data_IF_415269255671
#
_entry.id   IF_415269255671
#
_cell.length_a   1.000
_cell.length_b   1.000
_cell.length_c   1.000
_cell.angle_alpha   90.00
_cell.angle_beta   90.00
_cell.angle_gamma   90.00
#
_symmetry.space_group_name_H-M   'P 1'
#
loop_
_entity.id
_entity.type
_entity.pdbx_description
1 polymer ?
#
# COMPACT_ATOMS: atom_id res chain seq x y z
N UNK A 1 74.32 36.31 1.83
CA UNK A 1 72.83 35.82 0.62
C UNK A 1 72.35 34.30 1.13
N UNK A 2 70.88 34.76 1.63
CA UNK A 2 70.26 34.21 1.97
C UNK A 2 68.73 33.36 0.80
N UNK A 3 69.02 32.63 0.32
CA UNK A 3 68.16 31.52 -0.86
C UNK A 3 66.64 32.04 0.07
N UNK A 4 65.72 32.48 -0.16
CA UNK A 4 64.27 31.89 0.01
C UNK A 4 64.06 30.97 -0.81
N UNK A 5 63.80 29.84 -0.30
CA UNK A 5 62.92 29.09 -1.01
C UNK A 5 61.04 29.05 -0.66
N UNK A 6 60.69 29.73 -1.67
CA UNK A 6 59.28 29.59 -2.15
C UNK A 6 58.39 28.18 -2.31
N UNK A 7 58.30 27.85 -1.28
CA UNK A 7 57.26 26.28 -1.67
C UNK A 7 55.57 26.86 -2.10
N UNK A 8 55.66 26.41 -3.26
CA UNK A 8 54.32 26.23 -4.24
C UNK A 8 53.86 25.10 -3.56
N UNK A 9 52.49 26.06 -2.79
CA UNK A 9 51.28 24.75 -2.05
C UNK A 9 50.66 24.59 -3.44
N UNK A 10 50.31 23.53 -3.98
CA UNK A 10 49.53 22.57 -5.17
C UNK A 10 47.74 22.51 -4.28
N UNK A 11 47.06 23.46 -4.78
CA UNK A 11 45.45 23.36 -4.40
C UNK A 11 44.98 22.32 -5.00
N UNK A 12 44.89 20.53 -5.04
CA UNK A 12 44.52 19.69 -5.55
C UNK A 12 42.77 20.39 -5.40
N UNK A 13 42.24 21.04 -6.48
CA UNK A 13 40.51 21.14 -6.43
C UNK A 13 40.17 18.85 -6.63
N UNK A 14 39.81 18.38 -6.03
CA UNK A 14 39.00 17.41 -6.13
C UNK A 14 37.18 17.93 -6.62
N UNK A 15 37.42 18.14 -7.95
CA UNK A 15 36.18 18.24 -8.54
C UNK A 15 35.15 16.45 -8.47
N UNK A 16 34.51 16.87 -7.71
CA UNK A 16 33.57 15.34 -7.07
C UNK A 16 32.56 15.64 -8.37
N UNK A 17 33.08 14.59 -9.36
CA UNK A 17 31.61 14.38 -10.04
C UNK A 17 30.42 13.41 -9.49
N UNK A 18 29.78 14.21 -8.83
CA UNK A 18 28.41 13.90 -8.35
C UNK A 18 27.56 12.76 -9.64
N UNK A 19 27.89 11.65 -9.26
CA UNK A 19 27.15 10.64 -10.36
C UNK A 19 25.25 10.48 -9.78
N UNK A 20 24.83 11.25 -10.20
CA UNK A 20 23.41 11.75 -9.52
C UNK A 20 23.22 10.37 -10.52
N UNK A 21 22.98 9.24 -8.93
CA UNK A 21 22.30 8.29 -9.70
C UNK A 21 20.83 8.72 -10.21
N UNK A 22 20.90 8.81 -11.37
CA UNK A 22 19.20 8.54 -11.39
C UNK A 22 18.34 7.36 -10.69
N UNK A 23 17.78 7.50 -10.21
CA UNK A 23 17.02 6.81 -9.84
C UNK A 23 15.88 6.25 -10.92
N UNK A 24 16.79 4.97 -11.62
CA UNK A 24 15.41 4.36 -12.54
C UNK A 24 14.16 4.31 -11.68
N UNK A 25 13.14 4.87 -12.88
CA UNK A 25 11.68 4.87 -12.31
C UNK A 25 11.74 3.65 -12.30
N UNK A 26 10.59 3.45 -11.06
CA UNK A 26 10.13 1.98 -11.00
C UNK A 26 9.16 1.83 -12.49
N UNK A 27 8.58 2.98 -13.34
CA UNK A 27 8.03 2.49 -14.17
C UNK A 27 7.89 1.59 -15.03
N UNK A 28 8.83 0.74 -14.99
CA UNK A 28 9.03 -0.57 -16.31
C UNK A 28 8.89 -1.54 -15.26
N UNK A 29 8.65 -1.80 -14.44
CA UNK A 29 8.54 -2.96 -12.97
C UNK A 29 7.23 -3.79 -13.53
N UNK A 30 6.03 -3.06 -14.41
CA UNK A 30 5.09 -4.06 -15.05
C UNK A 30 4.37 -3.60 -16.33
N UNK A 31 5.87 -3.41 -16.84
CA UNK A 31 5.83 -2.81 -18.43
C UNK A 31 5.64 -4.96 -19.27
N UNK A 32 5.88 -5.71 -18.62
CA UNK A 32 5.89 -7.19 -19.36
C UNK A 32 3.98 -7.27 -19.09
N UNK A 33 3.50 -6.96 -18.32
CA UNK A 33 2.04 -7.53 -18.19
C UNK A 33 1.35 -6.66 -19.43
N UNK A 34 1.49 -6.00 -19.77
CA UNK A 34 0.95 -5.35 -20.77
C UNK A 34 0.61 -5.86 -22.30
N UNK A 35 2.07 -6.69 -22.44
CA UNK A 35 2.28 -7.38 -24.03
C UNK A 35 1.53 -7.99 -24.84
N UNK A 36 0.68 -8.96 -24.14
CA UNK A 36 0.13 -9.86 -24.33
C UNK A 36 -1.44 -10.05 -23.92
N UNK A 37 -2.23 -8.86 -23.48
CA UNK A 37 -3.30 -9.03 -22.72
C UNK A 37 -4.38 -8.49 -24.22
N UNK A 38 -5.39 -9.19 -24.07
CA UNK A 38 -6.33 -9.50 -24.74
C UNK A 38 -7.38 -8.38 -25.07
N UNK A 39 -7.30 -6.96 -24.37
CA UNK A 39 -7.58 -6.12 -24.55
C UNK A 39 -6.48 -4.91 -24.34
N UNK A 40 -6.86 -3.75 -24.50
CA UNK A 40 -6.39 -2.47 -24.13
C UNK A 40 -6.27 -1.98 -23.21
N UNK A 41 -5.14 -1.35 -22.21
CA UNK A 41 -5.09 -0.72 -21.03
C UNK A 41 -3.97 0.11 -20.94
N UNK A 42 -4.25 1.21 -20.34
CA UNK A 42 -3.17 2.21 -20.12
C UNK A 42 -2.05 1.60 -19.10
N UNK A 43 -0.66 1.75 -19.23
CA UNK A 43 0.31 1.38 -18.43
C UNK A 43 0.02 2.36 -17.12
N UNK A 44 -0.25 1.48 -16.14
CA UNK A 44 -0.35 2.11 -14.95
C UNK A 44 0.97 2.74 -14.38
N UNK A 45 1.21 3.84 -13.79
CA UNK A 45 2.35 3.97 -13.25
C UNK A 45 2.41 4.28 -11.98
N UNK A 46 3.30 3.86 -10.74
CA UNK A 46 3.93 4.12 -9.77
C UNK A 46 3.35 5.60 -9.17
N UNK A 47 2.73 5.96 -8.06
CA UNK A 47 2.49 7.01 -7.31
C UNK A 47 4.01 8.29 -7.52
N UNK A 48 3.48 9.68 -7.65
CA UNK A 48 4.88 10.22 -7.95
C UNK A 48 5.07 10.96 -6.72
N UNK A 49 5.60 10.40 -5.46
CA UNK A 49 6.25 11.22 -4.49
C UNK A 49 7.40 11.90 -4.44
N UNK A 50 7.13 12.96 -3.55
CA UNK A 50 8.39 13.76 -3.32
C UNK A 50 9.33 13.25 -2.79
N UNK A 51 11.08 13.50 -2.56
CA UNK A 51 11.69 12.79 -2.37
C UNK A 51 12.39 13.87 -0.84
N UNK A 52 11.29 14.25 -0.37
CA UNK A 52 11.02 14.51 0.79
C UNK A 52 10.90 13.40 1.78
N UNK A 53 11.63 13.28 2.66
CA UNK A 53 11.21 12.46 4.30
C UNK A 53 11.10 12.59 5.83
N UNK A 54 10.15 12.39 6.47
CA UNK A 54 10.23 12.58 7.64
C UNK A 54 10.01 11.42 8.36
N UNK A 55 10.57 11.36 9.19
CA UNK A 55 10.29 10.43 11.14
C UNK A 55 9.03 10.51 11.56
N UNK A 56 8.17 9.77 11.99
CA UNK A 56 6.88 9.76 12.82
C UNK A 56 7.95 10.15 14.38
N UNK A 57 9.16 9.62 14.92
CA UNK A 57 9.35 10.10 15.81
C UNK A 57 9.88 11.42 16.12
N UNK A 58 10.41 12.35 14.87
CA UNK A 58 10.99 13.71 14.78
C UNK A 58 9.63 14.28 15.26
N UNK A 59 8.21 13.90 15.14
CA UNK A 59 6.74 14.42 15.82
C UNK A 59 7.02 14.35 17.16
N UNK A 60 7.79 13.12 17.84
CA UNK A 60 7.19 12.46 19.49
C UNK A 60 6.52 11.70 19.13
N UNK A 61 6.47 10.67 18.05
CA UNK A 61 5.84 9.55 18.24
C UNK A 61 6.79 8.39 18.92
N UNK A 62 6.36 7.42 19.57
CA UNK A 62 7.27 6.22 20.41
C UNK A 62 6.47 4.76 19.69
N UNK A 63 7.33 4.24 19.09
CA UNK A 63 7.22 2.87 18.40
C UNK A 63 7.30 1.43 20.23
N UNK A 64 7.06 1.94 21.39
CA UNK A 64 6.83 0.82 22.15
C UNK A 64 4.92 -0.13 22.12
N UNK A 65 4.53 -0.06 21.45
CA UNK A 65 3.42 -0.73 21.38
C UNK A 65 2.32 -0.23 22.83
N UNK A 66 2.38 0.80 23.32
CA UNK A 66 1.33 0.91 24.54
C UNK A 66 1.04 2.56 24.17
N UNK A 67 2.19 3.53 23.88
CA UNK A 67 1.84 4.97 23.59
C UNK A 67 0.70 4.59 22.18
N UNK A 68 0.07 5.82 22.31
CA UNK A 68 -0.70 5.98 21.01
C UNK A 68 -0.50 7.41 20.13
N UNK A 69 -0.42 6.75 19.00
CA UNK A 69 0.39 7.42 18.06
C UNK A 69 -0.06 8.66 17.06
N UNK A 70 -1.65 8.06 17.20
CA UNK A 70 -2.63 9.13 15.99
C UNK A 70 -2.64 10.44 15.98
N UNK A 71 -2.08 10.87 17.05
CA UNK A 71 -1.73 12.76 17.01
C UNK A 71 -0.73 13.29 15.72
N UNK A 72 0.91 12.32 16.63
CA UNK A 72 2.00 12.53 15.92
C UNK A 72 2.10 11.93 14.11
N UNK A 73 1.37 10.94 14.15
CA UNK A 73 0.73 10.68 12.16
C UNK A 73 0.42 11.67 11.96
N UNK A 74 -0.74 12.29 12.40
CA UNK A 74 -1.43 13.22 11.86
C UNK A 74 -0.84 14.72 11.65
N UNK A 75 -0.04 15.04 12.41
CA UNK A 75 0.87 15.91 12.43
C UNK A 75 1.41 15.88 11.40
N UNK A 76 2.51 14.67 10.99
CA UNK A 76 3.32 14.33 10.07
C UNK A 76 2.78 14.43 8.81
N UNK A 77 1.49 13.97 8.88
CA UNK A 77 0.90 13.84 7.26
C UNK A 77 0.67 15.40 6.98
N UNK A 78 0.18 15.97 7.88
CA UNK A 78 0.08 16.93 7.74
C UNK A 78 1.20 18.32 7.29
N UNK A 79 2.23 18.21 7.75
CA UNK A 79 3.51 18.96 7.79
C UNK A 79 3.77 18.26 6.20
N UNK A 80 3.73 16.79 6.00
CA UNK A 80 3.91 17.03 4.42
C UNK A 80 3.49 17.43 3.46
N UNK A 81 2.21 17.04 3.84
CA UNK A 81 1.08 17.32 2.68
C UNK A 81 0.90 19.02 2.41
N UNK A 82 1.47 20.05 3.18
CA UNK A 82 1.23 21.53 2.95
C UNK A 82 3.06 21.95 2.47
N UNK A 83 3.55 21.02 2.08
CA UNK A 83 5.09 20.93 1.82
C UNK A 83 4.94 20.27 0.44
N UNK A 84 3.87 19.74 -0.19
CA UNK A 84 3.72 19.43 -1.99
C UNK A 84 3.70 17.97 -1.43
N UNK A 85 3.74 17.19 -0.05
CA UNK A 85 3.76 15.62 -0.28
C UNK A 85 5.08 15.23 0.10
N UNK A 86 5.22 14.07 -0.12
CA UNK A 86 6.49 13.51 0.53
C UNK A 86 6.31 11.74 1.23
N UNK A 87 7.48 11.46 1.55
CA UNK A 87 7.37 10.12 2.68
C UNK A 87 7.32 10.14 4.05
N UNK A 88 6.67 9.49 4.74
CA UNK A 88 6.17 9.72 6.11
C UNK A 88 6.78 8.07 7.13
N UNK A 89 7.96 8.20 7.20
CA UNK A 89 8.87 6.93 7.49
C UNK A 89 8.33 6.28 8.82
N UNK A 90 7.95 4.91 9.32
CA UNK A 90 7.79 4.30 10.26
C UNK A 90 9.11 3.42 10.87
N UNK A 91 9.82 3.84 11.37
CA UNK A 91 10.45 2.82 12.23
C UNK A 91 10.43 1.38 12.21
N UNK A 92 11.20 1.05 12.80
CA UNK A 92 11.45 -0.53 13.66
C UNK A 92 10.67 0.00 15.22
N UNK A 93 9.55 -0.93 15.43
CA UNK A 93 8.81 -1.36 16.86
C UNK A 93 7.18 -1.03 15.88
N UNK A 94 6.88 -1.12 17.13
CA UNK A 94 5.15 -1.04 17.66
C UNK A 94 4.70 -0.08 17.94
N UNK A 95 4.12 0.72 16.24
CA UNK A 95 3.15 1.92 16.76
C UNK A 95 1.66 1.84 16.81
N UNK A 96 1.05 1.80 18.10
CA UNK A 96 -0.21 2.18 18.27
C UNK A 96 -1.14 2.95 18.08
N UNK A 97 -1.37 2.92 16.79
CA UNK A 97 -2.79 4.06 16.69
C UNK A 97 -3.79 4.02 15.98
N UNK A 98 -4.75 5.35 16.18
CA UNK A 98 -5.89 5.25 15.79
C UNK A 98 -6.26 5.12 14.43
N UNK A 99 -7.72 5.84 13.60
CA UNK A 99 -7.12 5.98 12.23
C UNK A 99 -6.76 6.87 12.04
N UNK A 100 -5.72 6.90 10.32
CA UNK A 100 -5.39 7.75 9.78
C UNK A 100 -5.65 7.81 8.96
N UNK A 101 -5.71 9.24 8.51
CA UNK A 101 -6.00 9.68 6.66
C UNK A 101 -5.25 9.63 5.85
N UNK A 102 -4.45 9.46 5.04
CA UNK A 102 -3.77 9.85 3.90
C UNK A 102 -4.36 11.10 3.20
N UNK A 103 -3.46 11.83 2.41
CA UNK A 103 -3.88 12.93 1.60
C UNK A 103 -2.61 12.41 0.24
N UNK A 104 -3.36 13.95 -0.31
CA UNK A 104 -2.37 13.68 -1.85
C UNK A 104 -0.75 13.49 -1.59
N UNK A 105 -0.33 12.88 -2.33
CA UNK A 105 1.18 12.95 -2.92
C UNK A 105 1.95 12.21 -1.42
N UNK A 106 1.15 11.70 -0.59
CA UNK A 106 1.90 10.71 0.80
C UNK A 106 2.12 9.79 0.74
N UNK A 107 3.46 8.91 1.03
CA UNK A 107 3.73 7.53 0.87
C UNK A 107 4.06 7.52 2.26
N UNK A 108 3.07 6.29 3.24
CA UNK A 108 3.40 6.14 4.37
C UNK A 108 4.48 4.59 4.06
N UNK A 109 5.61 4.83 4.08
CA UNK A 109 6.60 4.11 4.51
C UNK A 109 6.12 3.02 5.88
N UNK A 110 6.24 1.84 5.68
CA UNK A 110 6.58 0.90 7.30
C UNK A 110 7.11 0.19 7.21
N UNK A 111 8.45 0.18 7.44
CA UNK A 111 9.51 -0.45 7.55
C UNK A 111 9.73 -1.92 7.73
N UNK A 112 10.43 -2.84 6.92
CA UNK A 112 10.08 -4.16 7.44
C UNK A 112 9.85 -4.54 8.83
N UNK A 113 10.63 -4.31 9.87
CA UNK A 113 11.06 -4.07 11.25
C UNK A 113 9.87 -3.30 12.28
N UNK A 114 8.65 -2.60 11.36
CA UNK A 114 7.45 -2.21 12.05
C UNK A 114 6.64 -2.81 12.00
N UNK A 115 5.35 -2.52 12.70
CA UNK A 115 3.90 -3.45 12.92
C UNK A 115 3.37 -1.83 13.20
N UNK A 116 2.56 -1.34 12.51
CA UNK A 116 1.44 -0.34 12.89
C UNK A 116 0.37 -1.07 13.14
N UNK A 117 -0.11 -1.08 14.49
CA UNK A 117 -0.80 -1.46 15.71
C UNK A 117 -2.33 -0.57 15.17
N UNK A 118 -3.46 -1.14 14.42
CA UNK A 118 -4.66 -0.58 15.14
C UNK A 118 -5.38 -0.65 16.76
N UNK A 119 -5.81 0.85 17.34
CA UNK A 119 -6.36 0.24 18.84
C UNK A 119 -8.02 -0.23 18.31
N UNK A 120 -7.65 -1.28 19.40
CA UNK A 120 -8.56 -2.24 19.54
C UNK A 120 -10.26 -1.52 19.17
N UNK A 121 -10.44 -0.55 20.16
CA UNK A 121 -11.64 0.23 20.55
C UNK A 121 -12.04 1.35 19.43
N UNK A 122 -11.83 1.19 18.41
CA UNK A 122 -12.13 2.25 17.05
C UNK A 122 -12.78 1.06 16.55
N UNK A 123 -14.26 1.82 15.77
CA UNK A 123 -14.99 1.28 14.69
C UNK A 123 -15.19 1.80 13.56
N UNK A 124 -13.74 2.55 13.37
CA UNK A 124 -13.23 3.12 12.30
C UNK A 124 -12.16 2.58 11.55
N UNK A 125 -12.27 3.00 10.13
CA UNK A 125 -11.08 2.60 9.26
C UNK A 125 -9.94 2.94 9.67
N UNK A 126 -8.82 2.07 9.66
CA UNK A 126 -7.75 2.51 10.28
C UNK A 126 -6.32 3.34 9.45
N UNK A 127 -6.72 3.14 8.26
CA UNK A 127 -6.09 3.84 6.89
C UNK A 127 -6.98 4.18 5.97
N UNK A 128 -7.58 5.49 5.66
CA UNK A 128 -8.17 6.04 4.87
C UNK A 128 -7.33 6.85 4.06
N UNK A 129 -8.03 6.82 2.43
CA UNK A 129 -7.69 7.80 1.23
C UNK A 129 -9.03 8.02 0.85
N UNK A 130 -9.19 9.35 0.71
CA UNK A 130 -10.67 9.52 0.00
C UNK A 130 -10.23 11.10 -0.71
N UNK A 131 -11.14 10.49 -2.09
CA UNK A 131 -10.79 11.89 -2.45
C UNK A 131 -9.42 12.63 -3.28
N UNK A 132 -8.53 11.14 -2.40
CA UNK A 132 -6.95 12.17 -2.59
C UNK A 132 -6.01 11.13 -4.25
N UNK A 133 -4.95 11.80 -4.97
CA UNK A 133 -4.06 11.48 -5.78
C UNK A 133 -2.74 11.20 -5.56
N UNK A 134 -1.93 10.19 -5.99
CA UNK A 134 -0.49 10.04 -5.49
C UNK A 134 -0.11 9.59 -4.48
N UNK A 135 -1.22 8.59 -3.83
CA UNK A 135 -0.63 7.44 -2.43
C UNK A 135 -0.13 6.39 -2.47
N UNK A 136 0.71 6.49 -1.75
CA UNK A 136 1.33 4.66 -1.21
C UNK A 136 1.20 4.41 0.40
N UNK A 137 1.56 3.17 0.60
CA UNK A 137 1.56 2.61 1.92
C UNK A 137 2.75 1.14 1.36
N UNK A 138 4.13 1.66 1.63
CA UNK A 138 4.91 0.86 1.22
C UNK A 138 5.69 0.53 2.56
N UNK A 139 6.60 -0.21 2.13
CA UNK A 139 7.91 -0.87 3.28
C UNK A 139 8.38 -1.82 3.98
N UNK A 140 7.06 -2.65 3.29
CA UNK A 140 7.31 -4.50 3.89
C UNK A 140 7.04 -4.35 5.58
N UNK A 141 6.53 -3.57 6.42
CA UNK A 141 6.17 -3.63 7.47
C UNK A 141 4.47 -4.61 7.64
N UNK A 142 4.58 -4.15 9.22
CA UNK A 142 3.25 -5.33 8.71
C UNK A 142 2.09 -3.68 9.36
N UNK A 143 0.52 -3.91 8.91
CA UNK A 143 -0.53 -3.11 9.07
C UNK A 143 -1.43 -4.02 9.83
N UNK A 144 -1.54 -4.33 11.46
CA UNK A 144 -2.16 -5.01 12.09
C UNK A 144 -3.95 -3.76 12.49
N UNK A 145 -4.96 -4.84 11.98
CA UNK A 145 -6.15 -4.07 12.63
C UNK A 145 -6.40 -4.79 13.80
N UNK A 146 -5.62 -5.65 14.89
CA UNK A 146 -5.79 -5.62 16.03
C UNK A 146 -7.29 -6.57 16.13
N UNK A 147 -7.58 -7.23 15.38
CA UNK A 147 -8.54 -8.04 14.97
C UNK A 147 -9.62 -9.01 15.88
N UNK A 148 -8.36 -9.18 17.15
CA UNK A 148 -9.67 -9.83 18.33
C UNK A 148 -10.42 -8.64 19.08
N UNK A 149 -10.43 -7.92 18.47
CA UNK A 149 -11.57 -6.53 19.39
C UNK A 149 -13.20 -7.25 18.06
N UNK A 150 -13.70 -7.71 19.02
CA UNK A 150 -15.24 -8.11 18.93
C UNK A 150 -16.51 -6.49 18.27
N UNK A 151 -15.27 -5.38 17.76
CA UNK A 151 -15.64 -3.99 17.54
C UNK A 151 -15.77 -3.74 16.03
N UNK A 152 -14.89 -4.07 15.53
CA UNK A 152 -14.63 -3.82 14.37
C UNK A 152 -15.61 -4.22 12.78
N UNK A 153 -16.94 -4.46 13.53
CA UNK A 153 -18.08 -5.19 12.74
C UNK A 153 -18.21 -4.26 11.24
N UNK A 154 -17.69 -4.44 9.84
CA UNK A 154 -18.25 -3.04 9.22
C UNK A 154 -17.14 -2.03 8.96
N UNK A 155 -16.03 -1.97 9.76
CA UNK A 155 -14.86 -1.15 9.45
C UNK A 155 -13.91 -1.86 7.91
N UNK A 156 -13.15 -1.30 7.52
CA UNK A 156 -12.20 -1.86 6.63
C UNK A 156 -11.19 -1.71 7.36
N UNK A 157 -9.74 -2.43 7.39
CA UNK A 157 -8.35 -2.04 7.73
C UNK A 157 -7.80 -1.38 6.69
N UNK A 158 -7.79 -1.00 5.45
CA UNK A 158 -7.47 0.22 4.35
C UNK A 158 -8.68 0.50 3.67
N UNK A 159 -9.09 1.36 3.17
CA UNK A 159 -10.00 2.11 2.32
C UNK A 159 -9.38 3.15 1.50
N UNK A 160 -9.88 2.89 0.48
CA UNK A 160 -9.54 3.73 -0.91
C UNK A 160 -10.41 4.15 -1.63
N UNK A 161 -11.14 5.37 -1.69
CA UNK A 161 -12.52 5.63 -1.75
C UNK A 161 -12.05 7.18 -3.30
N UNK A 162 -12.37 7.10 -4.28
CA UNK A 162 -12.57 8.44 -5.25
C UNK A 162 -10.79 8.71 -5.06
N UNK A 163 -10.60 7.92 -5.26
CA UNK A 163 -8.95 8.42 -5.62
C UNK A 163 -8.75 7.71 -7.18
N UNK A 164 -7.28 8.23 -7.34
CA UNK A 164 -6.59 8.38 -8.49
C UNK A 164 -4.83 7.71 -8.19
N UNK A 165 -4.12 6.91 -8.87
CA UNK A 165 -2.90 6.49 -8.84
C UNK A 165 -2.69 5.91 -7.25
N UNK A 166 -2.92 5.25 -6.60
CA UNK A 166 -2.81 4.26 -5.43
C UNK A 166 -2.22 3.07 -5.28
N UNK A 167 -0.86 3.04 -4.30
CA UNK A 167 -0.10 2.17 -4.41
C UNK A 167 -0.32 1.15 -3.38
N UNK A 168 -0.19 0.50 -2.94
CA UNK A 168 0.02 -0.76 -2.15
C UNK A 168 1.15 -1.97 -1.95
N UNK A 169 2.37 -1.74 -1.37
CA UNK A 169 3.18 -2.30 -1.94
C UNK A 169 4.00 -3.27 -0.79
N UNK A 170 4.39 -4.21 -0.66
CA UNK A 170 5.52 -4.80 -0.24
C UNK A 170 5.02 -5.34 1.77
N UNK A 171 4.05 -4.62 1.60
CA UNK A 171 3.33 -4.58 2.79
C UNK A 171 2.43 -6.17 3.34
N UNK A 172 2.49 -6.69 5.12
CA UNK A 172 1.36 -7.41 5.37
C UNK A 172 0.42 -6.96 5.82
N UNK A 173 -0.84 -7.01 5.46
CA UNK A 173 -2.15 -6.67 5.80
C UNK A 173 -2.54 -7.50 6.55
N UNK A 174 -3.17 -7.69 8.08
CA UNK A 174 -3.87 -8.45 8.15
C UNK A 174 -4.65 -8.12 10.05
N UNK A 175 -5.64 -9.15 10.27
CA UNK A 175 -6.36 -8.88 11.50
C UNK A 175 -7.20 -7.96 11.49
N UNK A 176 -8.18 -7.97 10.42
CA UNK A 176 -9.20 -7.07 10.64
C UNK A 176 -10.67 -7.49 10.13
N UNK A 177 -11.21 -7.64 11.43
CA UNK A 177 -12.80 -8.07 11.22
C UNK A 177 -13.36 -7.71 10.32
N UNK A 178 -13.54 -6.36 9.77
CA UNK A 178 -14.38 -6.41 7.93
C UNK A 178 -13.28 -6.41 6.92
N UNK A 179 -13.73 -6.32 5.97
CA UNK A 179 -12.85 -6.14 4.74
C UNK A 179 -11.49 -6.00 5.08
N UNK A 180 -10.18 -6.26 4.90
CA UNK A 180 -8.96 -5.85 4.91
C UNK A 180 -8.40 -4.17 4.09
N UNK A 181 -8.89 -4.59 2.70
CA UNK A 181 -8.81 -3.74 1.61
C UNK A 181 -9.35 -3.28 0.98
N UNK A 182 -10.94 -2.30 0.82
CA UNK A 182 -11.76 -1.77 0.42
C UNK A 182 -11.42 -0.68 -0.52
N UNK A 183 -11.69 -0.93 -1.82
CA UNK A 183 -11.55 -0.03 -2.69
C UNK A 183 -12.82 0.51 -3.73
N UNK A 184 -13.07 1.50 -3.56
CA UNK A 184 -14.16 2.07 -4.15
C UNK A 184 -13.86 3.16 -5.34
N UNK A 185 -14.98 3.43 -6.55
CA UNK A 185 -14.93 4.22 -7.63
C UNK A 185 -13.44 5.33 -7.72
N UNK A 186 -12.09 4.36 -7.81
CA UNK A 186 -11.22 4.69 -8.24
C UNK A 186 -10.41 4.10 -8.84
N UNK A 187 -9.14 4.91 -9.46
CA UNK A 187 -8.77 4.47 -10.79
C UNK A 187 -7.25 4.29 -10.77
N UNK A 188 -6.34 3.36 -11.21
CA UNK A 188 -5.15 3.18 -11.49
C UNK A 188 -4.53 2.57 -10.23
N UNK A 189 -5.03 1.50 -9.97
CA UNK A 189 -4.84 0.75 -8.55
C UNK A 189 -3.59 -0.27 -8.36
N UNK A 190 -2.46 0.16 -7.80
CA UNK A 190 -1.56 -1.03 -7.83
C UNK A 190 -1.38 -1.36 -6.60
N UNK A 191 -1.53 -2.65 -6.57
CA UNK A 191 -1.65 -3.82 -5.26
C UNK A 191 -0.08 -4.94 -5.70
N UNK A 192 0.76 -4.71 -5.43
CA UNK A 192 1.98 -4.89 -5.48
C UNK A 192 3.08 -5.98 -4.39
N UNK A 193 3.25 -7.30 -4.45
CA UNK A 193 4.09 -8.31 -3.38
C UNK A 193 3.12 -8.13 -2.31
N UNK A 194 1.52 -7.89 -1.86
CA UNK A 194 1.10 -7.96 -0.51
C UNK A 194 0.74 -8.88 -0.20
N UNK A 195 0.93 -9.52 1.11
CA UNK A 195 0.17 -10.09 2.12
C UNK A 195 -1.42 -10.15 2.99
N UNK A 196 -2.36 -10.39 2.34
CA UNK A 196 -3.55 -10.28 3.15
C UNK A 196 -3.52 -11.69 3.78
N UNK A 197 -3.69 -11.70 4.75
CA UNK A 197 -3.80 -12.39 5.83
C UNK A 197 -5.16 -12.12 7.20
N UNK A 198 -5.82 -13.18 6.83
CA UNK A 198 -7.07 -13.35 8.35
C UNK A 198 -7.19 -14.32 8.66
N UNK A 199 -6.49 -15.48 10.18
CA UNK A 199 -7.31 -16.17 10.80
C UNK A 199 -8.77 -15.58 11.84
N UNK A 200 -9.29 -14.77 11.53
CA UNK A 200 -10.44 -14.76 12.31
C UNK A 200 -11.45 -15.47 12.00
N UNK A 201 -12.21 -16.71 13.05
CA UNK A 201 -12.89 -17.30 12.38
C UNK A 201 -14.52 -16.41 11.92
N UNK A 202 -14.39 -15.29 11.67
CA UNK A 202 -15.72 -14.62 11.00
C UNK A 202 -15.36 -13.70 10.23
N UNK A 203 -14.54 -13.82 9.57
CA UNK A 203 -13.29 -13.29 8.66
C UNK A 203 -13.92 -12.41 8.24
N UNK A 204 -13.06 -11.37 7.82
CA UNK A 204 -12.87 -10.24 6.81
C UNK A 204 -12.59 -10.84 5.41
N UNK A 205 -13.18 -10.02 4.07
CA UNK A 205 -12.59 -10.42 2.95
C UNK A 205 -11.55 -9.76 3.02
N UNK A 206 -10.99 -10.29 2.18
CA UNK A 206 -9.12 -9.66 1.64
C UNK A 206 -9.65 -8.86 0.81
N UNK A 207 -10.11 -8.63 0.38
CA UNK A 207 -10.20 -7.39 -1.08
C UNK A 207 -11.21 -7.22 -1.90
N UNK A 208 -11.80 -6.06 -1.75
CA UNK A 208 -13.15 -5.64 -2.11
C UNK A 208 -12.68 -4.57 -3.46
N UNK A 209 -13.23 -4.71 -4.74
CA UNK A 209 -12.98 -3.51 -5.76
C UNK A 209 -14.40 -3.34 -6.33
N UNK A 210 -14.96 -2.43 -5.73
CA UNK A 210 -16.15 -1.87 -6.08
C UNK A 210 -16.23 -0.45 -6.89
N UNK A 211 -16.69 -0.91 -8.79
CA UNK A 211 -16.69 0.44 -9.60
C UNK A 211 -15.40 1.09 -9.85
N UNK A 212 -14.15 0.35 -9.63
CA UNK A 212 -12.73 0.28 -9.69
C UNK A 212 -12.26 0.32 -11.06
N UNK A 213 -11.59 0.80 -11.74
CA UNK A 213 -10.79 0.96 -13.07
C UNK A 213 -9.02 0.91 -12.73
N UNK A 214 -8.50 0.81 -13.98
CA UNK A 214 -7.05 -0.28 -14.69
C UNK A 214 -6.16 -0.23 -12.78
N UNK A 215 -6.33 -1.82 -12.76
CA UNK A 215 -5.97 -2.52 -11.42
C UNK A 215 -4.88 -3.25 -11.81
N UNK A 216 -3.84 -3.49 -11.20
CA UNK A 216 -2.73 -4.26 -11.32
C UNK A 216 -3.09 -4.75 -9.50
N UNK A 217 -2.87 -6.13 -9.58
CA UNK A 217 -2.42 -6.93 -8.84
C UNK A 217 -1.69 -8.41 -8.52
N UNK A 218 -0.23 -7.68 -8.46
CA UNK A 218 0.62 -8.84 -8.98
C UNK A 218 1.37 -9.29 -7.65
N UNK A 219 1.73 -10.65 -8.22
CA UNK A 219 2.63 -10.79 -6.89
C UNK A 219 2.35 -11.54 -5.18
N UNK A 220 1.10 -11.16 -5.64
CA UNK A 220 0.51 -11.31 -4.09
C UNK A 220 0.13 -12.54 -3.41
N UNK A 221 -0.40 -12.37 -2.05
CA UNK A 221 -1.01 -13.51 -1.39
C UNK A 221 -2.31 -13.21 -0.34
N UNK A 222 -3.30 -14.07 -0.87
CA UNK A 222 -4.30 -14.54 0.25
C UNK A 222 -3.86 -15.07 0.74
N UNK A 223 -4.64 -15.38 2.42
CA UNK A 223 -5.29 -16.07 3.57
C UNK A 223 -6.03 -15.75 4.14
N UNK A 224 -7.20 -15.60 3.52
CA UNK A 224 -8.63 -14.83 4.81
C UNK A 224 -9.56 -16.50 4.78
N UNK A 225 -10.72 -16.33 5.50
CA UNK A 225 -11.32 -17.12 5.69
C UNK A 225 -12.98 -17.13 4.80
N UNK A 226 -12.55 -15.68 4.81
CA UNK A 226 -14.00 -15.24 3.38
C UNK A 226 -13.48 -15.32 2.03
N UNK A 227 -14.07 -14.50 1.19
CA UNK A 227 -13.11 -14.43 -0.04
C UNK A 227 -12.21 -13.65 -0.34
N UNK A 228 -11.33 -13.97 -1.11
CA UNK A 228 -9.53 -13.67 -1.09
C UNK A 228 -10.10 -12.37 -1.97
N UNK A 229 -10.70 -12.20 -3.10
CA UNK A 229 -10.97 -10.83 -3.88
C UNK A 229 -11.94 -11.10 -4.33
N UNK A 230 -13.16 -10.33 -4.33
CA UNK A 230 -14.58 -9.46 -4.35
C UNK A 230 -14.58 -8.05 -5.54
N UNK A 231 -15.36 -8.77 -6.80
CA UNK A 231 -15.02 -7.37 -8.08
C UNK A 231 -16.96 -7.67 -7.74
N UNK A 232 -16.84 -5.80 -8.42
CA UNK A 232 -18.19 -5.27 -8.42
C UNK A 232 -17.88 -4.24 -9.58
N UNK A 233 -18.97 -3.91 -10.41
CA UNK A 233 -18.55 -3.01 -11.80
C UNK A 233 -16.99 -2.64 -11.77
N UNK A 234 -15.93 -3.90 -12.02
CA UNK A 234 -14.38 -3.47 -12.21
C UNK A 234 -14.35 -3.43 -13.80
N UNK A 235 -13.34 -2.71 -14.35
CA UNK A 235 -12.91 -2.21 -15.92
C UNK A 235 -11.35 -2.52 -15.44
N UNK A 236 -10.75 -3.16 -16.61
CA UNK A 236 -9.17 -3.18 -16.50
C UNK A 236 -8.88 -3.81 -15.61
N UNK A 237 -8.55 -5.17 -15.33
CA UNK A 237 -8.04 -5.54 -13.91
C UNK A 237 -6.77 -7.06 -14.75
N UNK A 238 -5.77 -6.62 -14.22
CA UNK A 238 -4.65 -7.27 -14.91
C UNK A 238 -4.41 -7.92 -12.86
N UNK A 239 -4.64 -9.72 -13.05
CA UNK A 239 -3.97 -10.15 -11.77
C UNK A 239 -3.04 -11.04 -12.35
N UNK A 240 -2.09 -10.97 -11.79
CA UNK A 240 -0.66 -11.73 -11.70
C UNK A 240 -0.13 -12.53 -10.74
N UNK A 241 0.63 -13.54 -11.10
CA UNK A 241 1.47 -14.41 -9.89
C UNK A 241 0.97 -14.48 -8.63
N UNK A 242 -0.66 -14.77 -8.34
CA UNK A 242 -1.45 -14.27 -6.78
C UNK A 242 -1.48 -15.70 -6.45
N UNK A 243 -1.83 -15.85 -5.10
CA UNK A 243 -1.30 -16.80 -4.19
C UNK A 243 -2.84 -17.19 -3.31
N UNK A 244 -3.20 -17.95 -3.40
CA UNK A 244 -4.62 -17.61 -2.69
C UNK A 244 -4.71 -19.24 -2.05
N UNK A 245 -5.42 -18.80 -0.89
CA UNK A 245 -4.68 -20.19 0.00
C UNK A 245 -5.65 -19.80 1.61
N UNK A 246 -6.67 -21.05 1.71
CA UNK A 246 -7.77 -21.41 2.55
C UNK A 246 -9.05 -19.95 2.63
N UNK A 247 -9.13 -19.75 1.23
CA UNK A 247 -10.41 -18.88 1.04
C UNK A 247 -11.59 -19.58 0.55
N UNK A 248 -13.11 -18.91 1.03
CA UNK A 248 -14.35 -19.62 0.21
C UNK A 248 -14.13 -19.28 -0.90
N UNK A 249 -13.54 -18.68 -1.63
CA UNK A 249 -13.96 -17.85 -3.02
C UNK A 249 -12.55 -17.46 -3.42
N UNK A 250 -11.54 -17.56 -3.91
CA UNK A 250 -10.77 -16.75 -5.11
C UNK A 250 -10.71 -15.63 -5.82
N UNK A 251 -11.38 -15.70 -6.53
CA UNK A 251 -11.85 -14.50 -7.19
C UNK A 251 -13.77 -14.27 -7.31
N UNK A 252 -13.80 -13.81 -6.79
CA UNK A 252 -15.60 -13.60 -6.71
C UNK A 252 -16.32 -12.32 -7.60
N UNK A 253 -17.15 -12.86 -8.47
CA UNK A 253 -18.23 -11.65 -9.27
C UNK A 253 -19.16 -11.36 -8.53
N UNK A 254 -19.36 -9.87 -7.50
CA UNK A 254 -20.77 -10.13 -7.36
C UNK A 254 -22.03 -9.74 -7.87
N UNK A 255 -22.47 -11.07 -7.79
CA UNK A 255 -23.86 -11.59 -8.23
C UNK A 255 -24.75 -10.85 -8.86
N UNK A 256 -25.94 -11.02 -8.90
CA UNK A 256 -26.79 -9.55 -9.96
C UNK A 256 -26.62 -7.96 -9.86
N UNK A 257 -26.15 -8.28 -8.74
CA UNK A 257 -25.61 -6.19 -8.30
C UNK A 257 -24.28 -5.88 -8.72
N UNK A 258 -23.68 -6.97 -9.33
CA UNK A 258 -21.95 -6.60 -9.78
C UNK A 258 -21.93 -5.64 -10.70
N UNK A 259 -22.82 -5.43 -11.80
CA UNK A 259 -22.34 -4.27 -12.39
C UNK A 259 -21.69 -4.67 -13.91
N UNK A 260 -21.18 -4.00 -14.37
CA UNK A 260 -20.51 -4.29 -15.53
C UNK A 260 -18.92 -4.77 -15.28
N UNK A 261 -18.53 -5.52 -15.23
CA UNK A 261 -16.89 -6.76 -14.85
C UNK A 261 -16.50 -7.06 -16.76
N UNK A 262 -15.49 -5.96 -17.07
CA UNK A 262 -14.79 -6.43 -18.12
C UNK A 262 -13.92 -5.88 -18.31
N UNK A 263 -12.63 -7.21 -19.16
CA UNK A 263 -11.51 -7.09 -19.49
C UNK A 263 -9.98 -7.28 -18.09
N UNK A 264 -10.30 -8.71 -17.94
CA UNK A 264 -9.89 -8.69 -16.44
C UNK A 264 -9.20 -10.22 -17.17
N UNK A 265 -7.93 -10.09 -16.62
CA UNK A 265 -6.70 -10.93 -17.01
C UNK A 265 -6.61 -11.65 -15.73
N UNK A 266 -6.50 -12.52 -15.73
CA UNK A 266 -5.98 -13.59 -14.46
C UNK A 266 -4.79 -14.62 -15.01
N UNK A 267 -3.31 -14.61 -14.73
CA UNK A 267 -2.30 -15.08 -15.21
C UNK A 267 -1.63 -15.76 -14.24
N UNK A 268 -1.04 -17.06 -14.08
CA UNK A 268 0.12 -17.28 -13.11
C UNK A 268 -0.35 -17.76 -11.58
N UNK A 269 -1.50 -17.42 -11.59
CA UNK A 269 -2.26 -17.70 -9.86
C UNK A 269 -2.28 -18.96 -9.79
N UNK A 270 -2.06 -19.16 -8.55
CA UNK A 270 -2.35 -20.32 -7.63
C UNK A 270 -3.24 -19.91 -6.91
N UNK A 271 -4.55 -20.91 -6.70
CA UNK A 271 -5.52 -21.93 -6.24
C UNK A 271 -5.56 -22.36 -5.40
N UNK A 272 -4.95 -22.45 -4.03
CA UNK A 272 -3.96 -24.03 -3.46
C UNK A 272 -5.36 -24.35 -2.38
N UNK A 273 -6.14 -24.14 -2.11
CA UNK A 273 -7.48 -23.94 -0.91
C UNK A 273 -8.55 -23.34 -0.93
N UNK A 274 -9.71 -22.90 -1.95
CA UNK A 274 -10.46 -22.49 -2.00
C UNK A 274 -12.05 -23.24 -1.98
N UNK A 275 -13.06 -22.79 -1.20
CA UNK A 275 -14.32 -23.75 -1.46
C UNK A 275 -14.85 -23.56 -2.81
N UNK A 276 -14.96 -22.16 -3.59
CA UNK A 276 -15.14 -21.93 -4.84
C UNK A 276 -13.99 -21.20 -5.28
N UNK A 277 -13.74 -21.61 -6.49
CA UNK A 277 -12.55 -21.04 -7.56
C UNK A 277 -13.03 -19.30 -7.86
N UNK A 278 -13.75 -19.31 -9.30
CA UNK A 278 -14.57 -18.54 -9.57
C UNK A 278 -15.96 -18.74 -9.73
N UNK A 279 -16.38 -17.17 -9.08
CA UNK A 279 -18.16 -17.21 -8.24
C UNK A 279 -19.32 -16.62 -9.93
#
# INVERSE_FOLDING_TARGET
MKRLHTKLIRLAVVVSCGVSLLSCSSDYEYSYLYRELPFEMENIHNPHIQPRTVNVEDFGGVGDGVTMNTSYFAEAIDVLAQNGGGRLTVPKGIWRTGPLTLKDNIELNVTNDAVLLFAADSSQTMISVSGASNVAVTGGGIIDGNGDAKKLAGASLVSVEDCETVLLADCIFRNSSGIIIDSKRSDKLIFSNIQVNSSYPKGGEGMSLDSCANVLLVNSAFAVESDAVRLKSVRNLIADNCNILNCNGAFVVDGAMAGTIQNVSISDSGVLSAVHGFG
#
